data_IF_507533365483
#
_entry.id   IF_507533365483
#
_cell.length_a   1.000
_cell.length_b   1.000
_cell.length_c   1.000
_cell.angle_alpha   90.00
_cell.angle_beta   90.00
_cell.angle_gamma   90.00
#
_symmetry.space_group_name_H-M   'P 1'
#
loop_
_entity.id
_entity.type
_entity.pdbx_description
1 polymer ?
#
# COMPACT_ATOMS: atom_id res chain seq x y z
N UNK A 1 -29.30 3.13 14.11
CA UNK A 1 -28.35 3.20 12.99
C UNK A 1 -27.42 4.06 12.65
N UNK A 2 -27.45 5.37 12.63
CA UNK A 2 -27.07 6.90 12.39
C UNK A 2 -25.41 6.63 12.95
N UNK A 3 -25.41 6.07 14.80
CA UNK A 3 -24.13 5.84 15.11
C UNK A 3 -23.31 5.04 14.57
N UNK A 4 -23.74 4.13 13.43
CA UNK A 4 -23.21 2.39 13.41
C UNK A 4 -22.66 2.68 11.71
N UNK A 5 -23.53 3.95 10.90
CA UNK A 5 -23.28 4.51 9.71
C UNK A 5 -21.93 5.67 9.89
N UNK A 6 -22.21 6.09 11.14
CA UNK A 6 -20.82 7.23 11.39
C UNK A 6 -19.40 6.23 11.57
N UNK A 7 -19.76 5.42 12.21
CA UNK A 7 -18.23 4.63 13.14
C UNK A 7 -17.81 4.05 11.85
N UNK A 8 -18.57 3.26 10.78
CA UNK A 8 -18.29 2.80 9.32
C UNK A 8 -17.08 3.76 8.50
N UNK A 9 -18.09 4.81 8.02
CA UNK A 9 -17.26 6.06 7.18
C UNK A 9 -16.19 6.57 8.31
N UNK A 10 -16.04 6.75 9.62
CA UNK A 10 -15.03 6.90 10.18
C UNK A 10 -13.68 5.95 9.46
N UNK A 11 -13.76 4.82 10.09
CA UNK A 11 -12.82 3.71 9.22
C UNK A 11 -12.19 3.81 7.89
N UNK A 12 -13.35 3.80 7.37
CA UNK A 12 -12.89 4.45 5.70
C UNK A 12 -11.95 5.55 5.35
N UNK A 13 -12.34 6.53 6.00
CA UNK A 13 -11.79 7.95 5.87
C UNK A 13 -10.35 7.75 6.78
N UNK A 14 -10.32 7.35 8.23
CA UNK A 14 -8.95 7.57 8.74
C UNK A 14 -8.37 6.54 7.84
N UNK A 15 -8.29 5.61 7.04
CA UNK A 15 -7.94 4.69 6.50
C UNK A 15 -6.77 5.15 5.36
N UNK A 16 -7.83 6.10 4.60
CA UNK A 16 -7.50 6.87 3.24
C UNK A 16 -6.46 8.22 3.47
N UNK A 17 -6.68 8.65 4.77
CA UNK A 17 -5.72 9.92 5.42
C UNK A 17 -4.74 9.18 5.67
N UNK A 18 -3.99 7.45 5.96
CA UNK A 18 -2.93 7.89 6.34
C UNK A 18 -1.77 7.33 5.45
N UNK A 19 -1.95 8.00 3.80
CA UNK A 19 -1.69 8.23 2.53
C UNK A 19 -0.74 6.93 2.83
N UNK A 20 -0.32 5.97 2.88
CA UNK A 20 0.39 4.97 3.15
C UNK A 20 1.10 4.28 1.57
N UNK A 21 -0.07 4.18 1.04
CA UNK A 21 0.68 3.92 -0.39
C UNK A 21 1.30 5.16 -1.12
N UNK A 22 1.27 6.39 -0.47
CA UNK A 22 2.27 7.24 -1.01
C UNK A 22 3.35 7.30 -0.74
N UNK A 23 3.41 6.67 0.72
CA UNK A 23 4.49 6.98 1.50
C UNK A 23 5.69 5.70 1.19
N UNK A 24 5.30 4.73 0.99
CA UNK A 24 5.70 2.94 0.22
C UNK A 24 6.11 3.73 -1.08
N UNK A 25 5.35 4.21 -2.27
CA UNK A 25 6.01 4.84 -3.29
C UNK A 25 7.35 5.75 -3.69
N UNK A 26 7.12 6.48 -2.40
CA UNK A 26 8.51 7.29 -2.11
C UNK A 26 9.39 6.32 -1.58
N UNK A 27 9.51 5.07 -0.71
CA UNK A 27 10.47 4.43 -0.80
C UNK A 27 11.17 3.57 -1.44
N UNK A 28 9.87 3.28 -2.76
CA UNK A 28 10.59 2.28 -3.85
C UNK A 28 11.55 3.25 -4.88
N UNK A 29 10.83 4.23 -4.74
CA UNK A 29 11.72 5.24 -5.49
C UNK A 29 12.83 5.79 -4.98
N UNK A 30 12.66 6.30 -3.89
CA UNK A 30 14.36 6.05 -3.55
C UNK A 30 15.25 4.72 -3.45
N UNK A 31 14.92 3.44 -3.35
CA UNK A 31 15.39 2.20 -3.57
C UNK A 31 15.78 2.44 -5.10
N UNK A 32 14.74 2.52 -5.98
CA UNK A 32 15.57 2.23 -7.49
C UNK A 32 16.58 3.58 -7.95
N UNK A 33 16.49 4.73 -7.35
CA UNK A 33 17.36 5.95 -7.21
C UNK A 33 18.68 5.45 -7.07
N UNK A 34 18.53 4.77 -6.12
CA UNK A 34 20.38 4.14 -5.15
C UNK A 34 20.29 2.82 -6.23
N UNK A 35 19.46 2.06 -6.38
CA UNK A 35 20.28 1.23 -7.09
C UNK A 35 20.54 1.44 -9.09
N UNK A 36 20.36 2.67 -9.25
CA UNK A 36 21.04 3.22 -10.27
C UNK A 36 22.34 3.87 -9.93
N UNK A 37 22.30 4.46 -9.33
CA UNK A 37 23.53 5.14 -8.32
C UNK A 37 24.67 4.07 -8.51
N UNK A 38 24.26 2.83 -7.98
CA UNK A 38 25.26 1.67 -8.05
C UNK A 38 25.94 1.38 -8.37
N UNK A 39 24.95 1.11 -10.21
CA UNK A 39 25.04 0.51 -10.98
C UNK A 39 25.66 1.22 -11.77
N UNK A 40 25.67 2.66 -12.07
CA UNK A 40 26.47 3.55 -12.68
C UNK A 40 27.99 3.65 -11.82
N UNK A 41 28.29 3.51 -10.49
CA UNK A 41 29.31 4.08 -9.61
C UNK A 41 30.12 2.20 -9.83
N UNK A 42 29.59 0.78 -9.82
CA UNK A 42 29.95 -0.40 -10.96
C UNK A 42 30.60 0.04 -12.04
N UNK A 43 29.86 0.23 -12.59
CA UNK A 43 30.49 0.47 -14.65
C UNK A 43 32.04 1.56 -14.34
N UNK A 44 31.72 2.43 -13.44
CA UNK A 44 32.81 3.72 -13.50
C UNK A 44 34.30 2.64 -12.79
N UNK A 45 33.87 1.75 -11.83
CA UNK A 45 34.56 0.80 -11.35
C UNK A 45 35.26 -0.20 -11.96
N UNK A 46 34.15 -1.07 -12.83
CA UNK A 46 34.66 -1.87 -13.95
C UNK A 46 35.88 -1.27 -14.65
N UNK A 47 35.23 -0.13 -15.44
CA UNK A 47 35.70 0.54 -16.58
C UNK A 47 37.74 0.89 -15.81
N UNK A 48 38.21 1.05 -14.56
CA UNK A 48 38.97 1.19 -13.88
C UNK A 48 39.57 -0.41 -13.62
N UNK A 49 39.30 -1.56 -13.74
CA UNK A 49 39.72 -2.73 -13.23
C UNK A 49 39.70 -3.02 -11.86
N UNK A 50 38.91 -1.99 -10.84
CA UNK A 50 38.72 -2.13 -9.64
C UNK A 50 37.72 -3.11 -8.90
N UNK A 51 38.01 -4.09 -9.05
CA UNK A 51 37.72 -5.55 -9.19
C UNK A 51 36.67 -5.65 -7.70
N UNK A 52 37.49 -5.63 -6.76
CA UNK A 52 37.15 -5.81 -5.42
C UNK A 52 35.70 -4.55 -4.79
N UNK A 53 36.77 -3.35 -5.61
CA UNK A 53 35.48 -2.35 -5.38
C UNK A 53 34.03 -2.48 -5.87
N UNK A 54 34.05 -3.38 -6.84
CA UNK A 54 32.73 -3.32 -7.65
C UNK A 54 32.39 -4.97 -7.50
N UNK A 55 33.04 -5.63 -7.07
CA UNK A 55 32.52 -6.41 -6.39
C UNK A 55 31.64 -6.48 -5.22
N UNK A 56 31.79 -5.35 -4.50
CA UNK A 56 31.16 -4.65 -3.32
C UNK A 56 29.95 -4.43 -3.30
N UNK A 57 30.09 -3.07 -4.97
CA UNK A 57 29.20 -2.57 -5.58
C UNK A 57 27.87 -3.71 -6.02
N UNK A 58 28.62 -4.63 -6.82
CA UNK A 58 27.55 -6.15 -6.54
C UNK A 58 27.20 -6.13 -5.86
N UNK A 59 27.47 -6.88 -4.59
CA UNK A 59 26.69 -6.92 -3.53
C UNK A 59 25.76 -6.13 -2.87
N UNK A 60 25.69 -4.11 -2.95
CA UNK A 60 24.99 -3.61 -2.55
C UNK A 60 23.46 -4.02 -3.69
N UNK A 61 23.72 -3.84 -4.95
CA UNK A 61 22.80 -3.95 -5.52
C UNK A 61 21.62 -4.80 -4.97
N UNK A 62 22.61 -6.13 -5.17
CA UNK A 62 21.78 -7.34 -4.72
C UNK A 62 20.91 -7.07 -3.49
N UNK A 63 21.44 -6.56 -2.34
CA UNK A 63 20.82 -5.95 -1.16
C UNK A 63 19.54 -5.07 -1.68
N UNK A 64 19.91 -4.17 -2.26
CA UNK A 64 18.66 -3.20 -3.02
C UNK A 64 18.01 -4.20 -3.42
N UNK A 65 17.77 -5.03 -4.28
CA UNK A 65 16.58 -5.61 -5.09
C UNK A 65 15.99 -6.82 -4.14
N UNK A 66 16.52 -7.06 -2.84
CA UNK A 66 15.70 -7.65 -1.99
C UNK A 66 14.80 -6.83 -1.59
N UNK A 67 15.75 -5.54 -0.80
CA UNK A 67 14.74 -4.46 -0.38
C UNK A 67 13.49 -4.14 -1.23
N UNK A 68 13.80 -3.74 -3.03
CA UNK A 68 12.50 -3.72 -3.73
C UNK A 68 11.53 -4.00 -3.67
N UNK A 69 12.12 -5.83 -3.59
CA UNK A 69 11.07 -6.91 -3.46
C UNK A 69 9.86 -7.09 -2.20
N UNK A 70 10.42 -6.64 -1.24
CA UNK A 70 9.83 -7.00 0.06
C UNK A 70 9.32 -5.48 -0.02
N UNK A 71 9.18 -4.22 -0.30
CA UNK A 71 8.23 -3.62 -0.37
C UNK A 71 7.33 -2.91 -1.50
N UNK A 72 7.77 -3.94 -2.61
CA UNK A 72 6.77 -4.32 -3.94
C UNK A 72 6.00 -5.04 -3.18
N UNK A 73 6.21 -6.30 -2.04
CA UNK A 73 5.10 -7.21 -1.37
C UNK A 73 4.33 -6.36 -0.96
N UNK A 74 5.04 -5.71 0.36
CA UNK A 74 3.91 -4.62 1.45
C UNK A 74 3.21 -3.70 0.59
N UNK A 75 3.60 -3.09 -0.82
CA UNK A 75 2.90 -2.57 -1.37
C UNK A 75 1.18 -2.65 -1.71
N UNK A 76 1.80 -4.32 -2.82
CA UNK A 76 0.24 -4.77 -3.20
C UNK A 76 -0.43 -5.42 -1.97
N UNK A 77 0.27 -5.64 -0.84
CA UNK A 77 -0.83 -6.25 0.47
C UNK A 77 -1.65 -4.91 1.12
N UNK A 78 -1.01 -4.41 1.33
CA UNK A 78 -1.82 -2.37 1.60
C UNK A 78 -2.67 -1.91 0.62
N UNK A 79 -2.48 -2.31 -0.94
CA UNK A 79 -3.39 -1.67 -2.10
C UNK A 79 -4.83 -2.80 -1.80
N UNK A 80 -4.73 -4.25 -2.28
CA UNK A 80 -5.43 -5.05 -1.88
C UNK A 80 -6.37 -4.90 -0.04
N UNK A 81 -5.54 -4.69 0.82
CA UNK A 81 -6.32 -4.16 1.93
C UNK A 81 -7.36 -3.02 2.12
N UNK A 82 -6.85 -2.05 0.92
CA UNK A 82 -7.48 -0.89 0.96
C UNK A 82 -8.55 -1.50 -0.02
N UNK A 83 -8.82 -1.76 -0.65
CA UNK A 83 -9.88 -2.51 -1.76
C UNK A 83 -10.77 -3.30 -1.22
N UNK A 84 -10.22 -4.12 0.04
CA UNK A 84 -11.56 -4.98 0.81
C UNK A 84 -11.55 -4.17 1.76
N UNK A 85 -11.24 -3.49 2.11
CA UNK A 85 -11.83 -2.09 3.41
C UNK A 85 -13.05 -1.74 2.42
N UNK A 86 -12.72 -1.24 1.41
CA UNK A 86 -13.99 -0.66 0.28
C UNK A 86 -14.80 -1.24 0.72
N UNK A 87 -14.46 -2.19 -0.26
CA UNK A 87 -15.57 -3.31 -0.28
C UNK A 87 -16.20 -4.25 1.10
N UNK A 88 -15.78 -4.17 1.91
CA UNK A 88 -16.78 -4.02 3.71
C UNK A 88 -17.56 -2.70 3.62
N UNK A 89 -17.41 -2.01 3.72
CA UNK A 89 -17.90 -0.18 3.63
C UNK A 89 -18.91 -0.74 3.03
N UNK A 90 -18.70 -0.48 2.06
CA UNK A 90 -20.09 -0.90 0.67
C UNK A 90 -20.89 -1.43 1.19
N UNK A 91 -20.70 -2.78 1.42
CA UNK A 91 -21.69 -4.05 1.80
C UNK A 91 -22.27 -4.02 3.13
N UNK A 92 -21.51 -3.25 4.31
CA UNK A 92 -22.32 -2.59 5.44
C UNK A 92 -23.23 -1.54 4.97
N UNK A 93 -23.01 -0.55 4.22
CA UNK A 93 -23.60 0.14 4.15
C UNK A 93 -24.90 -0.30 3.70
N UNK A 94 -24.91 -0.96 2.38
CA UNK A 94 -26.17 -1.65 1.84
C UNK A 94 -27.09 -2.21 2.90
N UNK A 95 -26.48 -2.91 3.92
CA UNK A 95 -27.12 -4.05 4.57
C UNK A 95 -27.46 -3.05 5.84
N UNK A 96 -27.75 -1.70 6.35
CA UNK A 96 -27.72 -0.90 6.93
C UNK A 96 -29.30 -0.29 6.33
N UNK A 97 -28.87 0.17 4.94
CA UNK A 97 -30.38 0.51 4.03
C UNK A 97 -31.19 -0.53 3.93
N UNK A 98 -31.01 -2.18 3.98
CA UNK A 98 -31.82 -2.59 3.85
C UNK A 98 -32.59 -2.58 4.96
N UNK A 99 -31.72 -2.74 6.49
CA UNK A 99 -32.61 -2.76 7.73
C UNK A 99 -33.11 -1.86 8.03
N UNK A 100 -32.69 -0.67 7.75
CA UNK A 100 -33.46 0.51 7.62
C UNK A 100 -35.25 0.24 7.30
N UNK A 101 -35.03 0.11 5.88
CA UNK A 101 -36.24 0.09 5.29
C UNK A 101 -36.69 -1.25 5.18
N UNK A 102 -36.60 -2.28 6.17
CA UNK A 102 -37.47 -3.58 6.82
C UNK A 102 -38.18 -3.21 8.19
N UNK A 103 -38.03 -1.87 8.73
CA UNK A 103 -38.63 -1.50 9.65
C UNK A 103 -39.71 -0.46 9.81
N UNK A 104 -39.39 0.16 8.66
CA UNK A 104 -40.86 1.34 8.35
C UNK A 104 -42.14 0.26 7.72
N UNK A 105 -41.96 -0.65 7.01
CA UNK A 105 -42.76 -1.56 6.39
C UNK A 105 -43.42 -2.39 7.80
N UNK A 106 -43.10 -3.01 8.95
CA UNK A 106 -43.79 -3.11 9.95
C UNK A 106 -44.50 -2.25 10.91
N UNK A 107 -44.68 -0.48 10.52
CA UNK A 107 -45.38 0.00 11.14
C UNK A 107 -46.68 0.55 10.35
N UNK A 108 -46.90 0.10 8.99
CA UNK A 108 -47.86 0.63 8.42
C UNK A 108 -48.94 -0.46 8.28
N UNK A 109 -49.33 -1.53 9.05
CA UNK A 109 -49.96 -2.89 9.49
C UNK A 109 -50.54 -2.97 10.84
N UNK A 110 -50.44 -1.82 11.78
CA UNK A 110 -51.14 -1.86 13.18
C UNK A 110 -51.92 -1.09 13.27
#
# INVERSE_FOLDING_TARGET
MENLKYQIKSIKEEIECTNILSKLNSVRSLIADEMEHIEDYKSMLDAKNDVVASFTAKQNLEHNFVLQSVINAIYTDIEAMYQEIGNHYENAMKEIEKASSCTDQSQDNA
#
